data_IF_238840495842
#
_entry.id   IF_238840495842
#
_cell.length_a   1.000
_cell.length_b   1.000
_cell.length_c   1.000
_cell.angle_alpha   90.00
_cell.angle_beta   90.00
_cell.angle_gamma   90.00
#
_symmetry.space_group_name_H-M   'P 1'
#
loop_
_entity.id
_entity.type
_entity.pdbx_description
1 polymer ?
#
# COMPACT_ATOMS: atom_id res chain seq x y z
N UNK A 1 -0.86 3.24 15.29
CA UNK A 1 -1.36 2.66 13.68
C UNK A 1 0.39 2.56 13.21
N UNK A 2 0.55 1.29 12.69
CA UNK A 2 1.31 1.62 11.46
C UNK A 2 1.12 1.54 10.66
N UNK A 3 1.54 2.20 9.14
CA UNK A 3 0.74 2.76 8.11
C UNK A 3 1.76 2.55 6.89
N UNK A 4 2.00 1.38 6.21
CA UNK A 4 3.21 1.26 5.19
C UNK A 4 2.51 1.59 4.03
N UNK A 5 2.87 2.96 3.53
CA UNK A 5 2.17 2.71 1.60
C UNK A 5 3.12 1.81 0.68
N UNK A 6 2.48 1.76 -0.28
CA UNK A 6 3.64 1.13 -1.32
C UNK A 6 3.18 2.48 -2.28
N UNK A 7 4.78 2.94 -2.94
CA UNK A 7 4.82 3.99 -3.76
C UNK A 7 5.37 3.19 -5.07
N UNK A 8 4.63 3.61 -6.09
CA UNK A 8 5.25 3.16 -7.43
C UNK A 8 5.62 4.60 -8.31
N UNK A 9 6.48 5.59 -7.47
CA UNK A 9 6.93 6.82 -7.99
C UNK A 9 6.34 7.42 -8.33
N UNK A 10 5.02 7.72 -8.68
CA UNK A 10 3.88 8.80 -9.29
C UNK A 10 3.46 9.67 -7.86
N UNK A 11 3.50 10.61 -8.58
CA UNK A 11 2.94 11.33 -7.21
C UNK A 11 1.58 11.65 -6.96
N UNK A 12 0.86 11.47 -8.04
CA UNK A 12 -0.94 11.41 -7.61
C UNK A 12 -1.12 10.32 -6.97
N UNK A 13 -0.53 9.20 -7.70
CA UNK A 13 -0.65 8.10 -6.88
C UNK A 13 -0.18 8.53 -5.16
N UNK A 14 1.13 8.57 -4.83
CA UNK A 14 1.26 8.85 -3.54
C UNK A 14 0.44 9.95 -2.88
N UNK A 15 0.24 10.98 -3.46
CA UNK A 15 -1.04 11.62 -2.76
C UNK A 15 -2.15 11.24 -2.50
N UNK A 16 -2.79 10.35 -3.11
CA UNK A 16 -4.02 9.77 -2.42
C UNK A 16 -3.83 8.83 -1.37
N UNK A 17 -2.71 7.92 -1.46
CA UNK A 17 -2.27 7.00 -0.06
C UNK A 17 -1.72 7.52 0.68
N UNK A 18 -1.19 9.30 1.04
CA UNK A 18 -0.64 9.58 1.63
C UNK A 18 -1.88 10.30 2.69
N UNK A 19 -2.90 10.55 1.81
CA UNK A 19 -3.95 11.69 2.07
C UNK A 19 -4.73 10.33 3.08
N UNK A 20 -5.04 9.26 2.77
CA UNK A 20 -5.58 8.64 3.88
C UNK A 20 -5.03 8.02 4.81
N UNK A 21 -3.55 7.72 4.55
CA UNK A 21 -2.63 7.60 5.89
C UNK A 21 -2.63 8.28 6.53
N UNK A 22 -2.53 9.65 6.49
CA UNK A 22 -2.26 10.89 6.92
C UNK A 22 -3.94 11.12 7.83
N UNK A 23 -5.05 10.87 7.49
CA UNK A 23 -6.55 10.94 7.73
C UNK A 23 -6.75 9.63 9.47
N UNK A 24 -6.00 8.82 8.94
CA UNK A 24 -6.39 7.81 9.58
C UNK A 24 -5.32 8.01 10.94
N UNK A 25 -3.99 8.45 11.15
CA UNK A 25 -2.81 8.82 11.95
C UNK A 25 -3.51 9.59 12.90
N UNK A 26 -4.49 10.56 12.53
CA UNK A 26 -5.08 12.02 12.66
C UNK A 26 -6.09 11.30 14.03
N UNK A 27 -6.47 10.56 13.52
CA UNK A 27 -7.58 9.72 14.49
C UNK A 27 -7.04 8.27 15.59
N UNK A 28 -6.56 7.96 14.85
CA UNK A 28 -5.50 6.46 15.58
C UNK A 28 -4.59 6.48 16.49
N UNK A 29 -3.55 7.55 15.68
CA UNK A 29 -2.34 8.17 16.47
C UNK A 29 -1.62 6.70 15.23
N UNK A 30 -0.25 6.75 15.71
CA UNK A 30 0.71 5.70 14.80
C UNK A 30 1.66 6.98 14.04
N UNK A 31 2.29 6.27 13.07
CA UNK A 31 3.29 6.25 12.24
C UNK A 31 3.05 6.07 10.63
N UNK A 32 3.26 6.51 9.54
CA UNK A 32 3.37 6.18 8.41
C UNK A 32 5.06 6.29 7.30
N UNK A 33 4.86 5.01 6.87
CA UNK A 33 6.47 4.67 6.08
C UNK A 33 6.24 4.48 4.81
N UNK A 34 6.64 5.15 3.78
CA UNK A 34 6.49 4.90 2.52
C UNK A 34 7.80 3.59 1.94
N UNK A 35 7.16 3.02 1.33
CA UNK A 35 8.08 1.93 0.46
C UNK A 35 7.99 2.02 -0.50
N UNK A 36 9.96 2.61 -1.11
CA UNK A 36 9.31 3.43 -2.69
C UNK A 36 9.32 1.87 -3.09
N UNK A 37 8.80 1.58 -4.69
CA UNK A 37 8.74 0.52 -5.63
C UNK A 37 9.66 0.97 -6.59
N UNK A 38 9.76 1.97 -7.16
CA UNK A 38 9.80 2.53 -8.43
C UNK A 38 11.27 2.45 -8.84
N UNK A 39 11.54 1.83 -10.28
CA UNK A 39 12.43 1.11 -10.96
C UNK A 39 12.99 -0.48 -10.60
N UNK A 40 12.26 -0.70 -9.70
CA UNK A 40 12.48 -2.54 -9.15
C UNK A 40 11.70 -3.27 -10.09
N UNK A 41 12.64 -4.62 -10.50
CA UNK A 41 11.35 -5.81 -10.79
C UNK A 41 10.75 -6.33 -10.26
N UNK A 42 9.59 -7.17 -10.36
CA UNK A 42 8.64 -7.29 -10.14
C UNK A 42 9.07 -8.28 -8.50
N UNK A 43 9.92 -9.46 -8.71
CA UNK A 43 10.78 -9.83 -7.60
C UNK A 43 10.99 -8.66 -7.12
N UNK A 44 11.55 -7.91 -7.01
CA UNK A 44 12.88 -6.88 -6.36
C UNK A 44 11.51 -5.81 -5.34
N UNK A 45 10.06 -6.03 -5.96
CA UNK A 45 9.26 -5.09 -5.24
C UNK A 45 8.84 -6.44 -3.77
N UNK A 46 8.57 -7.40 -4.43
CA UNK A 46 7.89 -8.47 -3.57
C UNK A 46 9.01 -8.93 -2.19
N UNK A 47 10.71 -8.52 -2.81
CA UNK A 47 11.53 -8.53 -1.51
C UNK A 47 11.46 -7.10 -0.74
N UNK A 48 11.67 -6.39 -1.24
CA UNK A 48 11.25 -5.58 -0.65
C UNK A 48 10.21 -5.05 0.53
N UNK A 49 8.60 -5.25 -0.45
CA UNK A 49 7.60 -5.09 0.89
C UNK A 49 8.05 -5.98 1.59
N UNK A 50 8.64 -7.50 1.11
CA UNK A 50 8.03 -9.12 2.67
C UNK A 50 9.69 -8.82 4.02
N UNK A 51 10.19 -7.39 3.19
CA UNK A 51 11.78 -7.46 4.05
C UNK A 51 11.56 -6.41 5.33
N UNK A 52 12.49 -5.90 6.27
CA UNK A 52 12.44 -5.58 7.33
C UNK A 52 11.94 -5.95 8.16
N UNK A 53 12.01 -7.14 8.74
CA UNK A 53 11.86 -8.21 9.93
C UNK A 53 12.06 -7.43 11.25
N UNK A 54 13.26 -6.62 11.21
CA UNK A 54 13.57 -5.79 12.36
C UNK A 54 12.64 -4.47 12.76
N UNK A 55 11.56 -4.29 12.10
CA UNK A 55 10.51 -3.30 11.90
C UNK A 55 9.44 -3.50 12.55
N UNK A 56 8.56 -2.43 13.78
CA UNK A 56 7.38 -3.09 14.06
C UNK A 56 5.94 -3.51 12.88
N UNK A 57 5.51 -4.93 13.00
CA UNK A 57 4.66 -5.06 12.26
C UNK A 57 3.90 -4.30 11.91
N UNK A 58 3.54 -3.79 10.29
CA UNK A 58 2.24 -2.97 10.04
C UNK A 58 1.01 -3.32 10.32
N UNK A 59 0.27 -2.56 10.53
CA UNK A 59 -1.71 -2.42 10.70
C UNK A 59 -2.25 -2.52 9.46
N UNK A 60 -1.80 -2.03 8.41
CA UNK A 60 -2.09 -1.34 7.33
C UNK A 60 -1.24 -1.56 5.93
N UNK A 61 -1.53 -1.85 4.89
CA UNK A 61 -0.97 -1.27 4.08
C UNK A 61 -1.50 -0.52 2.57
N UNK A 62 -1.03 0.90 2.63
CA UNK A 62 -2.20 1.26 1.40
C UNK A 62 -1.34 1.57 -0.01
N UNK A 63 -1.75 1.61 -1.19
CA UNK A 63 -1.43 1.71 -2.19
C UNK A 63 -2.38 2.17 -3.03
N UNK A 64 -1.60 2.98 -4.84
CA UNK A 64 -2.38 3.57 -5.34
C UNK A 64 -1.53 2.95 -6.90
N UNK A 65 -2.11 2.82 -7.99
CA UNK A 65 -1.65 2.48 -9.59
C UNK A 65 -1.37 0.50 -9.46
N UNK A 66 -0.81 0.95 -10.43
CA UNK A 66 -1.32 -1.04 -11.15
C UNK A 66 0.45 -1.74 -10.98
N UNK A 67 1.56 -1.01 -10.80
CA UNK A 67 2.64 -1.30 -10.59
C UNK A 67 2.58 -2.21 -8.88
N UNK A 68 1.52 -1.48 -7.70
CA UNK A 68 1.86 -2.21 -6.89
C UNK A 68 0.42 -3.06 -6.32
N UNK A 69 -0.58 -3.81 -7.26
CA UNK A 69 -0.86 -5.18 -7.40
C UNK A 69 -0.26 -5.89 -6.81
N UNK A 70 0.35 -6.56 -7.50
CA UNK A 70 1.17 -7.49 -6.48
C UNK A 70 1.65 -7.63 -5.32
N UNK A 71 2.53 -6.29 -4.92
CA UNK A 71 3.55 -6.71 -4.38
C UNK A 71 2.28 -6.55 -3.04
N UNK A 72 1.53 -5.75 -3.16
CA UNK A 72 0.61 -5.26 -1.80
C UNK A 72 -0.04 -6.64 -1.69
N UNK A 73 -0.49 -7.89 -2.62
CA UNK A 73 -1.25 -8.92 -2.53
C UNK A 73 -0.11 -9.39 -1.91
N UNK A 74 0.80 -9.85 -2.17
CA UNK A 74 2.02 -10.44 -1.34
C UNK A 74 2.30 -9.91 0.13
N UNK A 75 2.36 -8.43 0.63
CA UNK A 75 2.29 -7.96 1.73
C UNK A 75 1.14 -8.56 2.45
N UNK A 76 -0.01 -8.79 2.15
CA UNK A 76 -1.04 -9.02 2.29
C UNK A 76 -1.19 -10.30 3.43
N UNK A 77 -0.54 -11.27 2.16
CA UNK A 77 -0.05 -12.67 2.67
C UNK A 77 0.92 -13.09 3.29
N UNK A 78 2.38 -12.04 3.45
CA UNK A 78 3.29 -12.23 4.35
C UNK A 78 2.89 -11.79 5.74
N UNK A 79 2.51 -10.52 6.09
CA UNK A 79 2.32 -10.11 7.12
C UNK A 79 0.61 -9.96 7.77
N UNK A 80 0.13 -10.94 6.85
CA UNK A 80 -1.60 -11.39 7.40
C UNK A 80 -2.35 -9.83 7.72
N UNK A 81 -2.13 -8.74 7.35
CA UNK A 81 -2.64 -7.66 7.60
C UNK A 81 -3.57 -6.95 6.56
N UNK A 82 -4.13 -5.71 6.74
CA UNK A 82 -5.17 -5.33 6.18
C UNK A 82 -4.62 -4.17 4.60
N UNK A 83 -5.44 -4.50 3.63
CA UNK A 83 -4.70 -3.77 2.41
C UNK A 83 -6.00 -3.18 1.73
N UNK A 84 -5.34 -1.91 1.64
CA UNK A 84 -6.76 -0.74 0.78
C UNK A 84 -5.90 -0.33 -0.40
N UNK A 85 -6.37 -0.75 -1.55
CA UNK A 85 -6.15 -0.15 -2.97
C UNK A 85 -7.03 1.20 -3.41
N UNK A 86 -6.03 2.26 -3.38
CA UNK A 86 -6.82 3.38 -3.56
C UNK A 86 -6.86 3.59 -5.45
N UNK A 87 -7.71 2.37 -6.16
CA UNK A 87 -7.55 2.98 -7.43
C UNK A 87 -8.81 1.55 -8.19
N UNK A 88 -9.34 1.84 -9.39
CA UNK A 88 -10.18 0.77 -9.88
C UNK A 88 -8.38 -0.48 -10.19
N UNK A 89 -8.79 -1.65 -9.40
CA UNK A 89 -8.01 -2.94 -9.86
C UNK A 89 -8.17 -3.36 -11.21
N UNK A 90 -6.92 -3.36 -11.99
CA UNK A 90 -7.03 -4.47 -12.87
C UNK A 90 -7.13 -6.17 -12.37
N UNK A 91 -6.78 -6.61 -10.95
CA UNK A 91 -7.29 -7.67 -10.66
C UNK A 91 -8.72 -7.37 -9.70
N UNK A 92 -9.40 -8.88 -9.22
CA UNK A 92 -10.72 -8.39 -8.81
C UNK A 92 -10.45 -7.85 -7.32
N UNK A 93 -11.27 -7.24 -6.89
CA UNK A 93 -10.83 -6.69 -5.92
C UNK A 93 -11.14 -7.36 -4.44
N UNK A 94 -11.58 -9.08 -4.35
CA UNK A 94 -11.19 -9.86 -3.61
C UNK A 94 -10.01 -9.78 -3.11
N UNK A 95 -8.82 -9.57 -3.34
CA UNK A 95 -7.91 -9.49 -3.54
C UNK A 95 -7.08 -8.68 -2.39
N UNK A 96 -8.14 -8.05 -2.52
CA UNK A 96 -7.80 -6.44 -1.40
C UNK A 96 -8.49 -6.71 -0.17
N UNK A 97 -8.65 -6.08 1.13
CA UNK A 97 -9.44 -6.16 2.19
C UNK A 97 -10.06 -4.85 1.43
N UNK A 98 -9.75 -3.55 0.79
CA UNK A 98 -11.01 -2.56 0.54
C UNK A 98 -10.51 -1.79 -0.79
N UNK A 99 -10.85 -1.61 -2.09
CA UNK A 99 -10.83 -0.89 -3.11
C UNK A 99 -11.17 0.30 -2.58
N UNK A 100 -10.75 1.77 -2.75
CA UNK A 100 -11.13 2.77 -2.94
C UNK A 100 -11.40 3.30 -4.45
N UNK A 101 -12.39 3.07 -5.18
CA UNK A 101 -12.12 4.01 -6.53
C UNK A 101 -12.69 5.07 -6.53
N UNK A 102 -12.19 6.25 -7.56
CA UNK A 102 -11.84 7.01 -7.24
C UNK A 102 -13.29 7.59 -8.31
N UNK A 103 -14.05 8.73 -8.44
CA UNK A 103 -15.20 8.77 -9.03
C UNK A 103 -14.33 9.53 -10.26
N UNK A 104 -14.34 9.33 -11.47
CA UNK A 104 -13.79 10.00 -12.73
C UNK A 104 -14.95 10.49 -13.32
N UNK A 105 -15.50 11.64 -13.18
CA UNK A 105 -16.35 12.00 -14.38
C UNK A 105 -15.47 12.94 -15.77
#
# INVERSE_FOLDING_TARGET
MNIRILSDGKQGHLNQSLGLAQALVAKAGGAVEIVELQGLSTLGKIRKVVSGNDKPRPDLFIAAGHATHIPLICARQHFKTKTVLCMKPTLPCSFFDLCLIPRHD
#
